data_IF_946722126286
#
_entry.id   IF_946722126286
#
_cell.length_a   1.000
_cell.length_b   1.000
_cell.length_c   1.000
_cell.angle_alpha   90.00
_cell.angle_beta   90.00
_cell.angle_gamma   90.00
#
_symmetry.space_group_name_H-M   'P 1'
#
loop_
_entity.id
_entity.type
_entity.pdbx_description
1 polymer ?
#
# COMPACT_ATOMS: atom_id res chain seq x y z
N UNK A 1 -20.80 1.23 4.00
CA UNK A 1 -19.41 1.07 4.14
C UNK A 1 -19.21 2.51 2.70
N UNK A 2 -17.51 3.48 3.17
CA UNK A 2 -17.21 3.99 2.59
C UNK A 2 -17.04 3.47 1.26
N UNK A 3 -17.27 4.44 -0.01
CA UNK A 3 -16.92 3.76 -1.17
C UNK A 3 -15.12 3.88 -1.44
N UNK A 4 -14.95 2.72 -1.83
CA UNK A 4 -13.36 2.75 -2.31
C UNK A 4 -13.45 2.76 -3.22
N UNK A 5 -12.23 4.13 -3.57
CA UNK A 5 -12.75 4.95 -5.07
C UNK A 5 -12.11 4.18 -6.60
N UNK A 6 -11.13 2.97 -6.17
CA UNK A 6 -10.14 2.46 -7.16
C UNK A 6 -10.89 1.16 -7.29
N UNK A 7 -12.14 0.55 -6.57
CA UNK A 7 -12.53 -1.00 -6.58
C UNK A 7 -13.64 -0.31 -6.94
N UNK A 8 -14.59 -1.57 -7.75
CA UNK A 8 -16.19 -1.53 -7.95
C UNK A 8 -17.01 -2.33 -6.99
N UNK A 9 -16.48 -3.49 -5.92
CA UNK A 9 -17.04 -3.79 -5.11
C UNK A 9 -15.68 -4.51 -3.93
N UNK A 10 -16.66 -4.97 -2.65
CA UNK A 10 -15.80 -5.15 -1.81
C UNK A 10 -16.09 -6.60 -1.07
N UNK A 11 -15.60 -7.51 -0.73
CA UNK A 11 -15.45 -8.28 -0.53
C UNK A 11 -14.71 -9.27 0.65
N UNK A 12 -15.44 -9.36 2.00
CA UNK A 12 -15.07 -9.39 3.51
C UNK A 12 -15.02 -10.70 3.77
N UNK A 13 -14.35 -11.50 3.20
CA UNK A 13 -14.79 -13.53 4.01
C UNK A 13 -14.08 -13.21 5.25
N UNK A 14 -13.40 -12.02 5.56
CA UNK A 14 -12.65 -12.17 6.95
C UNK A 14 -12.92 -10.80 7.73
N UNK A 15 -13.21 -10.96 8.78
CA UNK A 15 -12.96 -9.24 9.86
C UNK A 15 -12.20 -9.40 10.82
N UNK A 16 -11.53 -8.32 11.29
CA UNK A 16 -10.58 -8.10 12.04
C UNK A 16 -8.58 -8.74 11.70
N UNK A 17 -8.41 -7.75 12.88
CA UNK A 17 -6.83 -7.78 12.41
C UNK A 17 -5.59 -7.03 13.73
N UNK A 18 -4.76 -7.85 13.69
CA UNK A 18 -3.92 -6.96 14.92
C UNK A 18 -2.87 -5.94 14.11
N UNK A 19 -2.29 -4.95 15.16
CA UNK A 19 -1.98 -3.65 14.66
C UNK A 19 -0.45 -4.19 14.96
N UNK A 20 0.56 -4.42 13.62
CA UNK A 20 1.62 -4.72 13.61
C UNK A 20 2.89 -3.54 13.18
N UNK A 21 2.59 -2.11 13.01
CA UNK A 21 3.70 -0.91 12.15
C UNK A 21 2.84 -0.08 12.89
N UNK A 22 3.69 0.85 12.91
CA UNK A 22 3.24 2.78 12.78
C UNK A 22 2.24 3.04 12.16
N UNK A 23 2.09 2.65 10.76
CA UNK A 23 1.05 2.88 10.26
C UNK A 23 -0.40 2.13 10.46
N UNK A 24 -0.68 1.50 11.75
CA UNK A 24 -1.70 0.90 12.54
C UNK A 24 -1.86 1.48 13.66
N UNK A 25 -1.24 2.77 13.43
CA UNK A 25 -1.88 3.84 14.84
C UNK A 25 -3.45 4.29 14.52
N UNK A 26 -2.94 4.65 13.26
CA UNK A 26 -4.39 5.24 13.17
C UNK A 26 -6.20 4.72 12.17
N UNK A 27 -5.72 3.05 12.33
CA UNK A 27 -6.39 2.49 11.55
C UNK A 27 -7.84 2.55 11.84
N UNK A 28 -8.56 3.20 10.57
CA UNK A 28 -9.96 3.16 10.26
C UNK A 28 -10.53 1.87 10.36
N UNK A 29 -10.15 1.07 10.18
CA UNK A 29 -11.37 -0.59 10.35
C UNK A 29 -11.52 -0.93 12.01
N UNK A 30 -10.35 -0.35 12.99
CA UNK A 30 -10.58 -0.76 14.39
C UNK A 30 -11.40 0.21 14.66
N UNK A 31 -11.52 1.72 14.73
CA UNK A 31 -12.53 2.77 14.57
C UNK A 31 -13.58 1.97 14.36
N UNK A 32 -14.23 1.62 13.42
CA UNK A 32 -15.55 1.10 12.49
C UNK A 32 -15.42 0.19 12.83
N UNK A 33 -14.92 -1.06 13.35
CA UNK A 33 -15.97 -2.07 14.09
C UNK A 33 -15.80 -1.96 15.30
N UNK A 34 -15.15 -1.06 16.28
CA UNK A 34 -15.77 -0.59 17.37
C UNK A 34 -17.49 0.03 17.12
N UNK A 35 -17.55 0.81 16.22
CA UNK A 35 -18.93 1.14 15.73
C UNK A 35 -19.83 0.12 15.75
N UNK A 36 -19.23 -1.15 14.93
CA UNK A 36 -20.11 -1.73 14.09
C UNK A 36 -20.58 -2.72 15.30
N UNK A 37 -19.76 -2.77 15.69
CA UNK A 37 -20.14 -3.83 17.62
C UNK A 37 -21.25 -3.44 18.30
N UNK A 38 -20.88 -2.00 18.21
CA UNK A 38 -22.37 -1.35 18.94
C UNK A 38 -23.53 -1.08 18.10
N UNK A 39 -23.64 -1.31 17.12
CA UNK A 39 -24.31 -1.44 16.38
C UNK A 39 -25.34 -2.56 16.33
N UNK A 40 -24.45 -3.64 16.94
CA UNK A 40 -25.07 -5.11 17.07
C UNK A 40 -25.16 -6.14 15.63
N UNK A 41 -23.63 -5.36 14.94
CA UNK A 41 -23.41 -6.00 13.52
C UNK A 41 -22.93 -7.61 14.15
N UNK A 42 -23.08 -8.28 13.15
CA UNK A 42 -22.69 -9.92 14.04
C UNK A 42 -21.41 -10.26 13.78
N UNK A 43 -20.83 -9.86 12.40
CA UNK A 43 -19.70 -10.56 11.93
C UNK A 43 -18.60 -9.45 12.79
N UNK A 44 -18.79 -8.53 13.60
CA UNK A 44 -18.00 -7.57 14.41
C UNK A 44 -18.58 -7.33 15.89
N UNK A 45 -18.97 -8.59 16.44
CA UNK A 45 -18.94 -9.22 17.73
C UNK A 45 -18.01 -9.59 18.85
N UNK A 46 -17.47 -10.12 17.60
CA UNK A 46 -16.27 -10.97 18.18
C UNK A 46 -14.72 -9.92 18.90
N UNK A 47 -14.47 -9.34 19.41
CA UNK A 47 -13.47 -9.02 20.43
C UNK A 47 -12.13 -9.15 20.34
N UNK A 48 -10.75 -8.41 19.60
CA UNK A 48 -9.25 -8.79 20.06
C UNK A 48 -9.29 -8.45 21.18
N UNK A 49 -7.73 -8.80 20.94
CA UNK A 49 -6.79 -8.69 21.92
C UNK A 49 -6.63 -6.71 22.41
N UNK A 50 -6.84 -6.13 23.65
CA UNK A 50 -6.61 -4.74 24.08
C UNK A 50 -5.62 -4.28 23.36
N UNK A 51 -4.64 -5.15 23.59
CA UNK A 51 -3.34 -4.38 22.99
C UNK A 51 -3.10 -4.08 21.52
N UNK A 52 -3.31 -5.28 20.73
CA UNK A 52 -2.74 -5.75 19.25
C UNK A 52 -4.18 -4.92 18.78
N UNK A 53 -5.42 -5.54 18.67
CA UNK A 53 -6.42 -5.39 17.88
C UNK A 53 -7.83 -4.42 19.34
N UNK A 54 -9.27 -4.62 19.40
CA UNK A 54 -9.56 -4.23 20.13
C UNK A 54 -11.29 -4.72 19.88
N UNK A 55 -12.12 -3.71 20.84
CA UNK A 55 -13.56 -4.32 21.00
C UNK A 55 -14.59 -4.45 19.04
N UNK A 56 -14.22 -5.70 18.57
CA UNK A 56 -15.66 -5.53 17.94
C UNK A 56 -14.42 -6.07 16.77
N UNK A 57 -13.15 -6.19 16.72
CA UNK A 57 -11.96 -6.31 15.73
C UNK A 57 -11.03 -7.64 16.34
N UNK A 58 -11.95 -8.94 16.61
CA UNK A 58 -11.08 -9.83 16.73
C UNK A 58 -11.18 -10.64 15.00
N UNK A 59 -9.85 -11.48 15.22
CA UNK A 59 -9.91 -11.84 14.01
C UNK A 59 -10.74 -13.13 13.86
N UNK A 60 -11.57 -13.29 12.64
CA UNK A 60 -12.80 -13.46 12.48
C UNK A 60 -12.72 -14.22 11.19
N UNK A 61 -13.37 -15.57 10.58
CA UNK A 61 -13.56 -15.85 8.99
C UNK A 61 -15.02 -16.08 9.02
N UNK A 62 -15.57 -15.94 7.91
CA UNK A 62 -17.21 -15.71 7.62
C UNK A 62 -17.56 -16.98 6.00
N UNK A 63 -18.04 -17.61 6.38
CA UNK A 63 -17.85 -19.19 5.47
C UNK A 63 -19.26 -18.65 4.65
N UNK A 64 -20.22 -18.07 4.79
CA UNK A 64 -21.04 -17.89 4.42
C UNK A 64 -21.08 -16.43 3.37
N UNK A 65 -19.99 -15.74 3.46
CA UNK A 65 -19.45 -14.96 2.29
C UNK A 65 -18.75 -15.63 1.28
N UNK A 66 -17.79 -16.61 1.49
CA UNK A 66 -17.53 -17.15 -0.19
C UNK A 66 -18.22 -17.38 -1.06
N UNK A 67 -19.09 -17.47 -1.04
CA UNK A 67 -20.11 -17.53 -2.09
C UNK A 67 -20.78 -16.66 -2.81
N UNK A 68 -20.05 -15.03 -2.06
CA UNK A 68 -20.55 -14.04 -2.73
C UNK A 68 -19.92 -14.09 -4.15
N UNK A 69 -19.04 -14.08 -4.27
CA UNK A 69 -18.57 -14.03 -6.01
C UNK A 69 -19.35 -14.37 -6.69
N UNK A 70 -19.67 -15.96 -6.55
CA UNK A 70 -20.18 -16.43 -7.08
C UNK A 70 -21.58 -16.08 -8.52
N UNK A 71 -22.04 -15.10 -7.48
CA UNK A 71 -23.65 -14.80 -7.96
C UNK A 71 -22.91 -13.50 -8.92
N UNK A 72 -21.88 -12.73 -8.88
CA UNK A 72 -21.64 -11.39 -9.52
C UNK A 72 -21.63 -11.56 -10.92
N UNK A 73 -22.26 -11.72 -12.09
CA UNK A 73 -21.81 -11.60 -13.55
C UNK A 73 -21.32 -10.91 -14.24
N UNK A 74 -21.41 -9.70 -14.00
CA UNK A 74 -20.80 -8.70 -14.46
C UNK A 74 -19.14 -8.53 -14.47
N UNK A 75 -18.30 -8.34 -14.91
CA UNK A 75 -17.14 -7.97 -14.64
C UNK A 75 -16.53 -7.31 -13.48
N UNK A 76 -15.90 -6.65 -12.68
CA UNK A 76 -16.00 -6.16 -11.43
C UNK A 76 -14.18 -6.32 -10.86
N UNK A 77 -13.57 -4.75 -10.61
CA UNK A 77 -12.58 -5.38 -9.71
C UNK A 77 -12.74 -4.95 -8.33
N UNK A 78 -12.26 -6.00 -7.88
CA UNK A 78 -12.95 -6.36 -5.92
C UNK A 78 -11.75 -6.32 -5.09
N UNK A 79 -11.95 -5.32 -4.19
CA UNK A 79 -10.91 -5.30 -3.11
C UNK A 79 -11.34 -6.45 -1.90
N UNK A 80 -10.39 -7.54 -1.76
CA UNK A 80 -10.49 -8.10 -0.59
C UNK A 80 -9.99 -7.87 0.70
N UNK A 81 -10.78 -7.95 1.63
CA UNK A 81 -10.60 -7.46 3.33
C UNK A 81 -10.06 -6.34 2.75
N UNK A 82 -11.35 -5.67 3.06
CA UNK A 82 -11.53 -3.88 3.82
C UNK A 82 -11.66 -3.68 5.16
N UNK A 83 -11.55 -4.60 5.79
CA UNK A 83 -11.98 -4.24 7.52
C UNK A 83 -11.22 -5.97 7.96
N UNK A 84 -10.21 -6.29 7.66
CA UNK A 84 -9.19 -6.78 8.54
C UNK A 84 -7.75 -7.16 6.97
N UNK A 85 -7.51 -8.31 7.50
CA UNK A 85 -6.34 -8.45 6.69
C UNK A 85 -6.32 -10.30 6.49
N UNK A 86 -6.07 -10.07 5.18
CA UNK A 86 -6.16 -12.14 4.50
C UNK A 86 -5.39 -12.89 5.04
N UNK A 87 -4.34 -12.69 4.81
CA UNK A 87 -2.94 -13.42 5.48
C UNK A 87 -2.41 -13.50 6.96
N UNK A 88 -3.72 -12.64 7.58
CA UNK A 88 -3.56 -12.88 9.38
C UNK A 88 -3.14 -14.14 9.60
N UNK A 89 -1.95 -14.42 10.47
CA UNK A 89 -1.80 -15.59 11.38
C UNK A 89 -2.70 -16.03 11.64
N UNK A 90 -3.72 -15.95 12.06
CA UNK A 90 -5.12 -16.73 12.87
C UNK A 90 -6.24 -17.01 11.84
N UNK A 91 -6.09 -16.39 10.54
CA UNK A 91 -6.51 -16.72 9.15
C UNK A 91 -5.99 -18.36 8.96
N UNK A 92 -7.01 -19.54 8.71
CA UNK A 92 -6.56 -21.24 9.06
C UNK A 92 -5.84 -20.95 7.28
N UNK A 93 -4.94 -22.23 6.51
CA UNK A 93 -4.72 -22.38 5.49
C UNK A 93 -5.59 -22.91 4.02
N UNK A 94 -6.25 -23.52 5.54
CA UNK A 94 -7.90 -24.08 4.66
C UNK A 94 -8.95 -22.98 4.13
N UNK A 95 -8.87 -22.00 5.12
CA UNK A 95 -10.04 -21.07 4.87
C UNK A 95 -9.16 -19.81 3.69
N UNK A 96 -7.81 -19.67 3.75
CA UNK A 96 -7.32 -19.37 2.08
C UNK A 96 -7.46 -19.89 1.12
N UNK A 97 -7.31 -21.27 0.84
CA UNK A 97 -7.68 -22.43 -0.29
C UNK A 97 -8.67 -22.09 -0.37
N UNK A 98 -9.81 -22.12 0.39
CA UNK A 98 -11.09 -21.76 -0.28
C UNK A 98 -11.25 -20.35 -0.30
N UNK A 99 -10.89 -19.26 -0.21
CA UNK A 99 -11.04 -18.17 -0.73
C UNK A 99 -10.34 -17.61 -2.00
N UNK A 100 -9.26 -18.73 -2.42
CA UNK A 100 -8.45 -18.78 -3.60
C UNK A 100 -8.90 -19.42 -4.59
N UNK A 101 -10.04 -20.59 -3.93
CA UNK A 101 -10.76 -21.45 -4.94
C UNK A 101 -11.91 -20.50 -5.68
N UNK A 102 -12.73 -19.73 -5.26
CA UNK A 102 -13.55 -18.77 -5.16
C UNK A 102 -12.68 -17.88 -6.17
N UNK A 103 -11.59 -17.24 -6.56
CA UNK A 103 -11.33 -16.33 -7.00
C UNK A 103 -10.67 -17.10 -8.46
N UNK A 104 -10.20 -18.11 -8.37
CA UNK A 104 -10.49 -19.21 -9.34
C UNK A 104 -11.21 -19.18 -10.37
N UNK A 105 -12.25 -19.29 -9.79
CA UNK A 105 -13.41 -20.00 -10.32
C UNK A 105 -14.92 -18.87 -10.46
N UNK A 106 -13.56 -17.63 -10.84
CA UNK A 106 -14.67 -16.34 -10.90
C UNK A 106 -13.64 -15.48 -11.91
N UNK A 107 -13.41 -15.86 -13.07
CA UNK A 107 -12.19 -15.39 -13.69
C UNK A 107 -12.89 -13.81 -14.35
N UNK A 108 -13.81 -13.58 -14.26
CA UNK A 108 -14.41 -12.52 -14.75
C UNK A 108 -14.11 -11.55 -14.02
N UNK A 109 -13.96 -11.58 -12.82
CA UNK A 109 -13.27 -10.63 -11.60
C UNK A 109 -11.77 -10.70 -11.65
N UNK A 110 -11.14 -9.21 -11.28
CA UNK A 110 -10.00 -8.61 -10.66
C UNK A 110 -10.40 -8.36 -9.32
N UNK A 111 -9.41 -9.39 -8.64
CA UNK A 111 -9.30 -9.32 -7.37
C UNK A 111 -8.07 -8.61 -6.60
N UNK A 112 -8.44 -7.45 -5.56
CA UNK A 112 -6.84 -7.01 -4.97
C UNK A 112 -7.08 -7.37 -3.64
N UNK A 113 -5.80 -7.97 -3.02
CA UNK A 113 -5.65 -8.40 -2.05
C UNK A 113 -4.36 -7.19 -1.33
N UNK A 114 -4.57 -6.99 -0.63
CA UNK A 114 -3.93 -5.95 0.05
C UNK A 114 -2.64 -6.29 1.89
N UNK A 115 -1.97 -6.46 2.16
CA UNK A 115 -1.18 -7.30 3.16
C UNK A 115 -0.48 -6.76 3.50
N UNK A 116 -0.47 -6.35 5.15
CA UNK A 116 0.77 -5.81 6.03
C UNK A 116 1.71 -7.19 6.33
N UNK A 117 1.78 -8.31 5.45
CA UNK A 117 2.20 -9.47 6.15
C UNK A 117 2.58 -10.57 4.68
N UNK A 118 3.46 -9.48 3.82
CA UNK A 118 3.68 -10.11 2.40
C UNK A 118 4.49 -11.97 2.72
N UNK A 119 5.59 -11.88 4.18
CA UNK A 119 5.84 -12.84 3.90
C UNK A 119 4.94 -14.03 4.15
N UNK A 120 4.08 -14.24 5.09
CA UNK A 120 2.88 -15.36 5.14
C UNK A 120 2.11 -15.46 3.75
N UNK A 121 2.14 -14.17 3.18
CA UNK A 121 1.47 -14.23 1.48
C UNK A 121 2.71 -15.36 0.84
N UNK A 122 3.87 -15.25 0.04
CA UNK A 122 4.91 -15.63 -0.01
C UNK A 122 5.09 -17.35 0.85
N UNK A 123 5.02 -17.54 1.89
CA UNK A 123 4.94 -18.83 2.26
C UNK A 123 3.69 -19.57 2.18
N UNK A 124 2.91 -18.85 1.44
CA UNK A 124 1.78 -19.74 1.26
C UNK A 124 1.43 -20.19 0.08
N UNK A 125 1.69 -19.09 -1.21
CA UNK A 125 1.47 -18.93 -2.33
C UNK A 125 2.75 -19.75 -3.38
N UNK A 126 3.64 -19.59 -2.68
CA UNK A 126 5.24 -19.92 -3.26
C UNK A 126 5.53 -21.50 -3.29
N UNK A 127 4.09 -22.24 -2.69
CA UNK A 127 4.49 -23.74 -2.53
C UNK A 127 3.99 -23.97 -3.88
N UNK A 128 4.95 -24.54 -4.15
CA UNK A 128 5.32 -24.91 -5.83
C UNK A 128 5.01 -26.70 -5.88
N UNK A 129 4.09 -27.31 -6.09
CA UNK A 129 3.52 -28.90 -6.86
C UNK A 129 4.54 -28.93 -7.96
N UNK A 130 5.65 -30.11 -7.60
CA UNK A 130 6.76 -30.16 -9.20
C UNK A 130 6.62 -31.38 -9.54
N UNK A 131 4.81 -32.04 -9.47
CA UNK A 131 4.37 -33.20 -9.49
C UNK A 131 3.96 -33.54 -10.72
N UNK A 132 3.67 -33.20 -11.60
CA UNK A 132 3.12 -33.64 -12.63
C UNK A 132 1.80 -34.57 -12.34
N UNK A 133 0.87 -35.10 -13.66
CA UNK A 133 -0.83 -34.82 -12.79
C UNK A 133 -1.16 -36.10 -12.44
N UNK A 134 -0.79 -35.94 -10.99
CA UNK A 134 -0.85 -36.96 -10.13
C UNK A 134 -0.86 -36.56 -8.38
N UNK A 135 -1.65 -36.00 -7.75
CA UNK A 135 -1.31 -35.34 -6.21
C UNK A 135 -2.41 -36.24 -5.40
N UNK A 136 -1.89 -36.54 -4.15
CA UNK A 136 -2.50 -36.48 -3.00
C UNK A 136 -3.26 -34.82 -2.73
N UNK A 137 -4.64 -34.52 -2.51
CA UNK A 137 -5.36 -33.72 -2.35
C UNK A 137 -4.27 -33.59 -0.57
N UNK A 138 -3.75 -31.89 -0.45
CA UNK A 138 -3.66 -31.86 1.11
C UNK A 138 -1.81 -31.18 0.89
N UNK A 139 -1.22 -31.62 0.03
CA UNK A 139 0.39 -31.62 -0.10
C UNK A 139 0.91 -30.31 -0.44
N UNK A 140 -0.43 -29.24 -1.29
CA UNK A 140 0.14 -28.05 -2.15
C UNK A 140 -0.49 -27.06 -2.14
N UNK A 141 -0.69 -25.95 -1.88
CA UNK A 141 -1.51 -24.71 -2.03
C UNK A 141 -2.56 -24.96 -2.77
N UNK A 142 -1.96 -25.17 -4.22
CA UNK A 142 -2.63 -25.18 -5.37
C UNK A 142 -3.77 -26.71 -5.31
N UNK A 143 -2.84 -27.62 -4.62
CA UNK A 143 -3.90 -28.99 -4.55
C UNK A 143 -4.82 -29.17 -3.78
N UNK A 144 -4.81 -28.00 -2.74
CA UNK A 144 -6.13 -28.30 -1.91
C UNK A 144 -7.13 -26.91 -2.75
N UNK A 145 -6.59 -25.96 -3.42
CA UNK A 145 -7.97 -25.55 -4.08
C UNK A 145 -8.65 -26.51 -4.81
N UNK A 146 -8.17 -27.72 -5.69
CA UNK A 146 -9.27 -28.27 -6.44
C UNK A 146 -9.73 -29.38 -5.48
N UNK A 147 -9.29 -29.88 -4.04
CA UNK A 147 -9.85 -30.42 -2.89
C UNK A 147 -11.29 -29.46 -2.25
N UNK A 148 -11.21 -27.75 -2.02
CA UNK A 148 -12.07 -27.16 -2.28
C UNK A 148 -12.77 -26.84 -3.13
N UNK A 149 -12.79 -27.49 -4.39
CA UNK A 149 -13.78 -27.36 -5.42
C UNK A 149 -14.85 -28.95 -5.71
N UNK A 150 -14.07 -30.17 -4.73
CA UNK A 150 -14.57 -31.35 -4.91
C UNK A 150 -16.16 -31.49 -4.03
N UNK A 151 -17.01 -32.09 -3.73
CA UNK A 151 -18.30 -32.14 -3.57
C UNK A 151 -17.98 -32.90 -2.16
N UNK A 152 -17.38 -34.12 -1.76
CA UNK A 152 -17.25 -35.09 -1.00
C UNK A 152 -16.27 -34.46 -0.25
N UNK A 153 -15.25 -33.33 -0.24
CA UNK A 153 -14.23 -32.74 0.62
C UNK A 153 -14.96 -32.33 1.94
N UNK A 154 -14.04 -32.31 3.25
CA UNK A 154 -14.87 -31.58 4.15
C UNK A 154 -14.65 -30.19 4.27
N UNK A 155 -13.70 -29.23 2.99
CA UNK A 155 -13.61 -28.06 2.55
C UNK A 155 -14.14 -27.67 1.45
N UNK A 156 -15.08 -28.21 1.31
CA UNK A 156 -15.77 -28.25 -0.10
C UNK A 156 -16.54 -26.66 -0.10
N UNK A 157 -16.60 -25.71 -1.07
CA UNK A 157 -16.80 -24.86 -1.31
C UNK A 157 -18.60 -24.65 -2.04
N UNK A 158 -19.87 -24.48 -1.07
CA UNK A 158 -21.09 -24.89 -2.38
C UNK A 158 -20.66 -24.05 -3.29
N UNK A 159 -20.95 -24.80 -4.93
CA UNK A 159 -20.94 -24.15 -5.91
C UNK A 159 -19.96 -24.07 -6.77
N UNK A 160 -18.81 -24.39 -6.32
CA UNK A 160 -17.58 -24.60 -7.65
C UNK A 160 -17.79 -26.16 -8.25
N UNK A 161 -17.17 -26.01 -9.16
CA UNK A 161 -16.88 -27.04 -10.65
C UNK A 161 -15.81 -27.51 -9.63
N UNK A 162 -16.13 -28.98 -10.20
CA UNK A 162 -14.31 -29.71 -10.07
C UNK A 162 -13.62 -29.33 -11.47
N UNK A 163 -12.46 -29.45 -11.37
CA UNK A 163 -11.14 -28.71 -11.88
C UNK A 163 -10.94 -27.69 -12.81
N UNK A 164 -11.39 -27.14 -11.50
CA UNK A 164 -11.13 -25.76 -11.51
C UNK A 164 -9.39 -25.06 -11.65
N UNK A 165 -8.71 -26.01 -10.26
CA UNK A 165 -7.72 -25.64 -10.59
C UNK A 165 -6.68 -26.09 -12.09
N UNK A 166 -7.17 -26.93 -13.00
CA UNK A 166 -6.46 -27.23 -14.45
C UNK A 166 -7.06 -26.05 -15.47
N UNK A 167 -7.66 -25.30 -14.86
CA UNK A 167 -8.36 -24.44 -16.05
C UNK A 167 -7.85 -22.86 -15.70
N UNK A 168 -7.76 -22.26 -14.77
CA UNK A 168 -7.26 -21.11 -14.27
C UNK A 168 -5.56 -20.59 -14.03
N UNK A 169 -5.16 -21.61 -14.15
CA UNK A 169 -3.79 -21.46 -14.23
C UNK A 169 -3.15 -21.06 -13.09
N UNK A 170 -1.67 -20.35 -13.47
CA UNK A 170 -0.70 -19.61 -12.06
C UNK A 170 -0.13 -19.06 -12.00
N UNK A 171 0.55 -17.90 -11.56
CA UNK A 171 -0.41 -17.30 -10.53
C UNK A 171 -1.69 -16.94 -11.37
N UNK A 172 -2.67 -17.28 -10.61
CA UNK A 172 -3.90 -16.68 -10.91
C UNK A 172 -4.26 -15.51 -11.46
N UNK A 173 -3.97 -15.94 -13.03
CA UNK A 173 -4.19 -13.91 -13.59
C UNK A 173 -5.14 -12.67 -13.16
N UNK A 174 -6.21 -13.62 -12.58
CA UNK A 174 -7.07 -12.52 -11.76
C UNK A 174 -7.01 -12.04 -10.24
N UNK A 175 -5.77 -12.14 -10.04
CA UNK A 175 -5.28 -12.00 -8.56
C UNK A 175 -4.18 -10.99 -8.55
N UNK A 176 -4.15 -10.08 -8.05
CA UNK A 176 -3.42 -8.62 -8.06
C UNK A 176 -3.31 -8.98 -6.14
N UNK A 177 -2.05 -8.70 -6.01
CA UNK A 177 -1.38 -8.75 -3.99
C UNK A 177 -0.67 -8.00 -4.21
N UNK A 178 -0.78 -7.18 -2.68
CA UNK A 178 -0.05 -5.93 -2.90
C UNK A 178 0.36 -6.26 -1.28
N UNK A 179 1.71 -5.38 -1.09
CA UNK A 179 1.79 -4.53 0.60
C UNK A 179 1.79 -2.84 0.76
N UNK A 180 1.75 -2.57 1.94
CA UNK A 180 1.70 -1.40 2.26
C UNK A 180 2.55 -1.65 2.73
N UNK A 181 3.64 -0.39 2.67
CA UNK A 181 4.71 0.49 3.19
C UNK A 181 4.75 1.27 3.82
N UNK A 182 5.13 2.02 4.89
CA UNK A 182 5.07 3.11 5.71
C UNK A 182 6.06 4.01 5.62
N UNK A 183 7.08 3.51 5.49
CA UNK A 183 8.37 4.15 5.73
C UNK A 183 9.86 2.94 4.98
N UNK A 184 10.85 3.72 4.63
CA UNK A 184 11.79 2.83 3.81
C UNK A 184 12.17 1.69 5.08
N UNK A 185 11.98 1.58 5.68
CA UNK A 185 12.26 -0.08 7.08
C UNK A 185 11.47 -0.65 6.64
N UNK A 186 10.17 -0.61 6.24
CA UNK A 186 8.95 -1.50 6.40
C UNK A 186 9.19 -1.62 4.45
N UNK A 187 9.56 -0.60 3.45
CA UNK A 187 9.92 -1.47 2.09
C UNK A 187 10.76 -2.15 1.93
N UNK A 188 11.94 -2.08 2.66
CA UNK A 188 13.24 -3.45 2.83
C UNK A 188 13.01 -4.30 3.16
N UNK A 189 11.72 -4.40 4.42
CA UNK A 189 11.29 -5.70 4.57
C UNK A 189 10.25 -6.22 4.14
N UNK A 190 9.55 -5.50 3.43
CA UNK A 190 8.08 -5.98 2.82
C UNK A 190 7.91 -6.28 1.16
N UNK A 191 9.09 -5.65 0.54
CA UNK A 191 8.93 -5.42 -1.06
C UNK A 191 9.37 -6.62 -1.48
N UNK A 192 10.44 -6.95 -0.85
CA UNK A 192 11.04 -8.42 -1.25
C UNK A 192 10.77 -9.84 -1.07
N UNK A 193 9.78 -10.17 0.11
CA UNK A 193 8.46 -10.59 0.21
C UNK A 193 7.28 -10.61 -0.66
N UNK A 194 6.97 -9.73 -1.17
CA UNK A 194 5.79 -9.26 -2.63
C UNK A 194 6.33 -9.65 -3.26
N UNK A 195 7.79 -9.53 -3.74
CA UNK A 195 8.25 -9.24 -5.46
C UNK A 195 8.49 -11.83 -5.21
N UNK A 196 8.80 -12.45 -4.39
CA UNK A 196 8.53 -13.43 -4.03
C UNK A 196 7.12 -14.27 -4.16
N UNK A 197 6.22 -13.49 -4.29
CA UNK A 197 4.73 -13.72 -3.98
C UNK A 197 3.96 -13.82 -5.26
N UNK A 198 3.39 -15.36 -5.92
CA UNK A 198 3.08 -15.15 -7.05
C UNK A 198 1.72 -14.89 -7.50
N UNK A 199 1.80 -13.56 -8.09
CA UNK A 199 0.14 -12.56 -8.58
C UNK A 199 0.58 -12.68 -10.20
N UNK A 200 -0.61 -12.05 -10.71
CA UNK A 200 -0.75 -11.57 -11.90
C UNK A 200 -0.25 -9.97 -11.91
N UNK A 201 -0.63 -9.03 -10.91
CA UNK A 201 0.08 -7.94 -10.55
C UNK A 201 0.53 -7.61 -8.82
N UNK A 202 1.61 -7.49 -8.80
CA UNK A 202 2.50 -7.07 -7.60
C UNK A 202 2.48 -5.86 -7.28
N UNK A 203 1.09 -4.74 -6.25
CA UNK A 203 1.15 -3.40 -6.11
C UNK A 203 1.74 -2.61 -4.80
N UNK A 204 2.33 -1.87 -4.87
CA UNK A 204 3.24 -1.19 -3.50
C UNK A 204 1.34 -0.36 -3.02
N UNK A 205 1.33 -0.28 -1.74
CA UNK A 205 0.28 0.54 -0.95
C UNK A 205 1.35 1.33 -0.53
N UNK A 206 2.08 2.85 -0.56
CA UNK A 206 2.63 3.56 0.49
C UNK A 206 1.63 4.19 1.26
N UNK A 207 1.10 3.51 2.17
CA UNK A 207 -0.08 4.06 2.84
C UNK A 207 -0.34 3.53 4.25
N UNK A 208 -0.38 4.54 5.47
CA UNK A 208 -0.47 5.84 5.37
C UNK A 208 1.10 6.24 5.26
N UNK A 209 1.72 7.00 4.12
CA UNK A 209 3.01 7.15 3.93
C UNK A 209 3.84 8.37 4.86
N UNK A 210 4.28 8.01 5.70
CA UNK A 210 5.09 8.65 7.43
C UNK A 210 6.46 8.86 7.42
N UNK A 211 7.22 8.22 5.64
CA UNK A 211 8.64 8.83 5.76
C UNK A 211 8.78 8.92 4.62
N UNK A 212 10.24 9.31 4.05
CA UNK A 212 10.39 9.26 3.06
C UNK A 212 10.30 7.14 2.33
N UNK A 213 10.41 7.18 1.16
CA UNK A 213 10.73 5.71 0.48
C UNK A 213 11.32 6.01 -0.70
N UNK A 214 12.45 5.65 -0.52
CA UNK A 214 13.36 5.26 -2.71
C UNK A 214 12.32 3.53 -2.84
N UNK A 215 11.91 3.81 -3.90
CA UNK A 215 11.97 2.73 -4.77
C UNK A 215 13.06 2.29 -5.78
N UNK A 216 13.50 2.93 -6.14
CA UNK A 216 14.74 2.53 -7.38
C UNK A 216 15.05 1.60 -7.74
N UNK A 217 15.21 0.47 -6.95
CA UNK A 217 15.81 -0.95 -6.97
C UNK A 217 14.61 -1.62 -6.79
N UNK A 218 13.46 -1.63 -7.11
CA UNK A 218 12.32 -2.50 -6.87
C UNK A 218 11.35 -1.83 -7.70
N UNK A 219 10.96 -0.86 -8.51
CA UNK A 219 11.02 -0.53 -9.70
C UNK A 219 11.30 -1.31 -10.84
N UNK A 220 10.94 -2.02 -11.91
CA UNK A 220 11.42 -2.72 -13.11
C UNK A 220 12.70 -2.05 -13.69
N UNK A 221 13.47 -3.22 -13.63
CA UNK A 221 14.88 -2.39 -14.55
C UNK A 221 14.13 -1.62 -15.54
N UNK A 222 15.22 -0.21 -15.43
CA UNK A 222 15.60 0.26 -16.56
C UNK A 222 15.56 -0.71 -17.78
N UNK A 223 14.98 -0.63 -18.95
CA UNK A 223 14.66 -0.95 -20.25
C UNK A 223 16.76 -1.27 -21.42
N UNK A 224 17.04 -0.38 -20.27
CA UNK A 224 18.47 -0.53 -20.58
C UNK A 224 19.35 -0.21 -19.51
N UNK A 225 19.94 -1.23 -19.09
CA UNK A 225 20.94 -1.29 -18.18
C UNK A 225 22.38 -0.94 -18.92
N UNK A 226 22.43 -0.44 -20.26
CA UNK A 226 23.88 -0.40 -21.26
C UNK A 226 24.47 -1.52 -21.31
N UNK A 227 24.04 -2.79 -21.65
CA UNK A 227 25.00 -3.67 -21.19
C UNK A 227 24.23 -5.04 -21.37
N UNK A 228 22.82 -4.73 -22.21
CA UNK A 228 22.04 -6.17 -23.18
C UNK A 228 22.89 -6.00 -24.71
N UNK A 229 23.31 -6.99 -25.15
CA UNK A 229 23.71 -7.28 -26.59
C UNK A 229 22.29 -6.81 -27.45
N UNK A 230 22.32 -5.60 -28.75
CA UNK A 230 21.23 -5.21 -29.08
C UNK A 230 20.37 -6.26 -29.66
N UNK A 231 21.46 -7.81 -30.45
CA UNK A 231 21.02 -8.85 -31.64
C UNK A 231 20.77 -9.68 -30.69
N UNK A 232 21.22 -10.44 -29.45
CA UNK A 232 20.32 -11.74 -28.89
C UNK A 232 19.95 -11.58 -27.57
N UNK A 233 19.96 -10.59 -26.73
CA UNK A 233 19.66 -10.50 -25.26
C UNK A 233 20.40 -10.65 -24.27
N UNK A 234 21.68 -11.06 -24.88
CA UNK A 234 22.74 -11.25 -23.57
C UNK A 234 23.05 -10.21 -22.77
N UNK A 235 23.55 -10.34 -21.64
CA UNK A 235 24.72 -9.45 -21.14
C UNK A 235 25.73 -9.29 -21.40
N UNK A 236 26.71 -8.38 -22.16
CA UNK A 236 28.09 -8.82 -22.65
C UNK A 236 28.88 -8.10 -21.11
N UNK A 237 28.87 -9.14 -20.20
CA UNK A 237 30.56 -8.06 -19.60
C UNK A 237 31.82 -8.47 -20.07
N UNK A 238 32.34 -6.78 -21.16
CA UNK A 238 33.69 -7.40 -20.72
C UNK A 238 34.50 -8.15 -19.49
N UNK A 239 35.21 -9.56 -20.06
CA UNK A 239 36.09 -10.14 -18.93
C UNK A 239 36.88 -9.33 -18.18
N UNK A 240 37.12 -7.76 -18.12
CA UNK A 240 37.91 -6.90 -17.21
C UNK A 240 37.50 -5.87 -16.25
N UNK A 241 36.78 -6.47 -15.14
CA UNK A 241 36.99 -6.44 -13.97
C UNK A 241 37.05 -4.28 -14.23
N UNK A 242 35.44 -3.67 -13.73
CA UNK A 242 35.41 -2.51 -13.74
C UNK A 242 34.89 -1.74 -12.26
N UNK A 243 35.38 -1.00 -11.63
CA UNK A 243 35.04 -0.25 -10.21
C UNK A 243 33.83 -0.53 -9.93
N UNK A 244 32.85 0.17 -10.98
CA UNK A 244 31.57 0.43 -11.15
C UNK A 244 30.28 -0.48 -10.48
N UNK A 245 30.77 -1.73 -11.53
CA UNK A 245 29.94 -2.55 -10.74
C UNK A 245 30.62 -3.74 -9.54
N UNK A 246 31.28 -3.38 -9.40
CA UNK A 246 31.41 -4.03 -7.52
C UNK A 246 30.94 -3.37 -6.63
N UNK A 247 29.80 -2.99 -6.20
CA UNK A 247 29.50 -2.35 -5.26
C UNK A 247 28.30 -3.57 -4.92
N UNK A 248 28.15 -4.93 -5.96
CA UNK A 248 27.17 -5.80 -5.75
C UNK A 248 27.57 -7.20 -5.73
N UNK A 249 28.73 -7.46 -4.73
CA UNK A 249 28.94 -8.67 -4.50
C UNK A 249 27.65 -10.04 -4.57
N UNK A 250 26.86 -9.39 -4.45
CA UNK A 250 25.27 -10.53 -4.49
C UNK A 250 24.51 -10.06 -5.42
N UNK A 251 25.07 -9.74 -6.51
CA UNK A 251 24.20 -9.12 -7.55
C UNK A 251 22.98 -10.52 -7.85
N UNK A 252 21.72 -10.10 -7.52
CA UNK A 252 20.62 -11.41 -7.99
C UNK A 252 20.89 -11.74 -9.35
N UNK A 253 20.78 -10.94 -10.25
CA UNK A 253 20.38 -11.23 -12.15
C UNK A 253 21.13 -12.42 -11.87
N UNK A 254 22.23 -13.10 -11.51
CA UNK A 254 22.96 -14.41 -11.67
C UNK A 254 22.00 -15.51 -12.27
N UNK A 255 20.65 -15.52 -11.55
CA UNK A 255 19.54 -16.46 -11.79
C UNK A 255 18.77 -15.75 -13.18
N UNK A 256 18.57 -15.75 -14.13
CA UNK A 256 17.83 -15.44 -15.09
C UNK A 256 17.00 -13.60 -15.08
N UNK A 257 17.51 -13.02 -16.45
CA UNK A 257 16.96 -11.95 -16.91
C UNK A 257 15.39 -11.65 -17.34
N UNK A 258 14.90 -13.37 -17.44
CA UNK A 258 13.24 -12.78 -18.10
C UNK A 258 12.19 -13.41 -16.79
N UNK A 259 12.90 -13.60 -15.91
CA UNK A 259 12.04 -14.07 -14.48
C UNK A 259 11.79 -12.88 -13.07
N UNK A 260 12.14 -11.66 -13.94
CA UNK A 260 12.66 -11.06 -12.60
C UNK A 260 11.42 -9.57 -13.24
N UNK A 261 10.37 -9.87 -12.49
CA UNK A 261 9.23 -8.75 -12.13
C UNK A 261 9.55 -7.91 -10.80
N UNK A 262 9.77 -7.05 -11.25
CA UNK A 262 9.92 -5.36 -10.65
C UNK A 262 8.28 -5.28 -9.89
N UNK A 263 7.68 -4.04 -9.65
CA UNK A 263 6.67 -3.86 -9.00
C UNK A 263 5.60 -3.20 -10.23
N UNK A 264 4.14 -3.99 -10.19
CA UNK A 264 4.02 -3.62 -11.35
C UNK A 264 2.68 -2.09 -10.78
N UNK A 265 2.58 -1.75 -9.67
CA UNK A 265 1.72 -0.49 -9.90
C UNK A 265 1.83 -0.24 -8.45
N UNK A 266 2.07 1.01 -8.13
CA UNK A 266 2.35 2.12 -6.71
C UNK A 266 1.49 3.02 -6.66
N UNK A 267 0.94 2.81 -5.23
CA UNK A 267 -0.68 3.84 -4.89
C UNK A 267 0.28 4.58 -3.90
N UNK A 268 0.03 5.59 -3.69
CA UNK A 268 0.53 7.01 -2.55
C UNK A 268 -0.70 7.52 -1.79
N UNK A 269 -0.60 7.46 -0.79
CA UNK A 269 -1.83 8.20 0.50
C UNK A 269 -1.17 8.86 1.57
N UNK A 270 -1.40 9.77 2.26
CA UNK A 270 -1.72 10.06 3.24
C UNK A 270 -2.78 10.07 4.74
N UNK A 271 -2.61 9.85 5.55
CA UNK A 271 -3.67 9.67 6.95
C UNK A 271 -4.53 10.10 6.92
N UNK A 272 -5.92 9.72 7.29
CA UNK A 272 -7.03 10.61 7.51
C UNK A 272 -7.69 10.75 8.87
N UNK A 273 -8.74 11.67 9.53
CA UNK A 273 -8.80 11.35 10.61
C UNK A 273 -8.09 12.57 11.79
N UNK A 274 -8.75 12.63 13.00
CA UNK A 274 -8.10 13.70 14.07
C UNK A 274 -6.95 13.44 14.24
N UNK A 275 -6.10 12.15 14.09
CA UNK A 275 -5.14 12.25 14.53
C UNK A 275 -3.99 11.72 13.30
N UNK A 276 -4.78 12.26 12.49
CA UNK A 276 -3.41 11.93 11.35
C UNK A 276 -2.36 12.70 11.28
N UNK A 277 -1.41 12.07 11.00
CA UNK A 277 0.18 12.30 10.80
C UNK A 277 -0.05 12.93 9.38
N UNK A 278 0.99 14.13 9.13
CA UNK A 278 1.59 14.57 8.32
C UNK A 278 2.53 13.82 7.07
N UNK A 279 1.78 13.73 5.58
CA UNK A 279 2.98 13.14 4.71
C UNK A 279 4.01 14.70 3.73
N UNK A 280 4.48 14.49 3.64
CA UNK A 280 5.51 15.43 3.35
C UNK A 280 5.38 15.41 1.54
N UNK A 281 4.88 16.59 1.36
CA UNK A 281 4.84 16.62 -0.83
C UNK A 281 5.95 15.83 -1.15
N UNK A 282 7.08 15.67 -0.79
CA UNK A 282 8.49 15.81 -1.71
C UNK A 282 8.52 14.00 -1.44
N UNK A 283 7.74 13.27 -0.11
CA UNK A 283 7.69 11.77 -0.29
C UNK A 283 7.03 11.38 -1.81
N UNK A 284 5.84 12.09 -1.87
CA UNK A 284 5.10 11.60 -2.87
C UNK A 284 5.37 11.96 -4.20
N UNK A 285 6.08 12.95 -4.52
CA UNK A 285 6.70 13.27 -5.75
C UNK A 285 7.76 12.61 -6.04
N UNK A 286 8.70 12.10 -5.11
CA UNK A 286 10.25 11.60 -5.24
C UNK A 286 9.46 9.95 -5.42
N UNK A 287 8.39 9.40 -5.11
CA UNK A 287 7.91 8.51 -5.87
C UNK A 287 6.92 8.41 -7.02
N UNK A 288 6.46 9.11 -6.91
CA UNK A 288 5.72 9.52 -8.64
C UNK A 288 7.09 9.42 -9.60
N UNK A 289 8.11 10.33 -9.16
CA UNK A 289 8.84 10.44 -10.54
C UNK A 289 9.65 9.17 -11.06
N UNK A 290 10.40 8.45 -9.72
CA UNK A 290 10.78 7.07 -9.70
C UNK A 290 9.73 6.21 -10.33
N UNK A 291 8.52 6.51 -10.30
CA UNK A 291 7.54 5.25 -11.24
C UNK A 291 7.00 6.22 -12.64
N UNK A 292 7.60 7.57 -12.66
CA UNK A 292 7.25 7.56 -14.80
C UNK A 292 8.37 7.68 -15.54
N UNK A 293 9.64 7.51 -14.65
CA UNK A 293 11.11 6.94 -15.11
C UNK A 293 11.12 5.32 -15.52
N UNK A 294 10.10 4.94 -14.30
CA UNK A 294 10.11 2.98 -14.37
C UNK A 294 9.25 2.73 -15.21
N UNK A 295 8.51 3.83 -15.72
CA UNK A 295 7.08 3.11 -16.56
C UNK A 295 6.19 2.28 -15.96
N UNK A 296 6.34 2.29 -14.32
CA UNK A 296 5.30 1.80 -13.60
C UNK A 296 4.42 3.06 -13.37
N UNK A 297 2.76 2.43 -13.38
CA UNK A 297 1.54 2.91 -12.86
C UNK A 297 1.41 3.71 -12.01
N UNK A 298 0.96 4.91 -11.75
CA UNK A 298 1.06 5.40 -10.24
C UNK A 298 -0.37 6.14 -9.73
N UNK A 299 -0.63 5.84 -9.01
CA UNK A 299 -2.06 6.45 -7.99
C UNK A 299 -1.59 7.18 -7.09
N UNK A 300 -2.02 8.35 -7.29
CA UNK A 300 -2.22 9.22 -5.95
C UNK A 300 -3.69 9.09 -5.44
N UNK A 301 -3.65 8.58 -3.96
CA UNK A 301 -5.30 8.53 -3.73
C UNK A 301 -5.76 9.97 -3.20
N UNK A 302 -4.81 10.24 -2.32
CA UNK A 302 -5.06 11.25 -1.76
C UNK A 302 -3.96 12.13 -0.83
N UNK A 303 -4.49 12.88 -0.05
CA UNK A 303 -3.28 13.75 0.79
C UNK A 303 -3.55 13.47 2.23
N UNK A 304 -5.45 13.10 2.60
CA UNK A 304 -5.59 12.94 3.80
C UNK A 304 -5.84 14.17 4.58
N UNK A 305 -5.20 14.47 5.79
CA UNK A 305 -5.90 15.89 6.33
C UNK A 305 -5.31 16.63 6.38
N UNK A 306 -3.58 16.16 5.54
CA UNK A 306 -2.40 17.29 5.71
C UNK A 306 -2.20 17.41 3.90
N UNK A 307 -1.65 18.71 3.63
CA UNK A 307 -1.34 18.50 2.52
C UNK A 307 -0.37 20.40 2.24
N UNK A 308 -0.12 20.31 0.89
CA UNK A 308 0.72 21.63 0.75
C UNK A 308 0.31 22.61 1.46
N UNK A 309 1.10 23.76 2.02
CA UNK A 309 0.46 25.16 2.27
C UNK A 309 1.42 26.03 1.10
N UNK A 310 0.15 27.00 0.08
CA UNK A 310 0.41 27.99 -0.92
C UNK A 310 1.57 29.03 0.12
N UNK A 311 1.76 29.14 0.78
CA UNK A 311 2.73 30.20 1.52
C UNK A 311 3.16 29.84 3.16
N UNK A 312 3.86 30.55 3.75
CA UNK A 312 4.56 30.22 5.45
C UNK A 312 4.00 32.09 5.45
N UNK A 313 3.48 31.94 6.90
CA UNK A 313 3.05 33.06 7.82
C UNK A 313 4.45 33.21 8.53
N UNK A 314 5.49 34.09 8.35
CA UNK A 314 6.95 34.42 8.91
C UNK A 314 6.88 35.28 9.90
N UNK A 315 6.75 35.08 11.42
CA UNK A 315 7.00 35.72 12.48
C UNK A 315 7.96 37.00 12.37
N UNK A 316 8.18 37.99 13.20
CA UNK A 316 9.01 39.06 13.76
C UNK A 316 10.01 38.88 13.74
N UNK A 317 11.38 39.28 13.30
CA UNK A 317 12.55 38.91 13.79
C UNK A 317 12.62 37.81 14.65
N UNK A 318 13.15 36.91 14.50
CA UNK A 318 13.46 35.76 15.75
C UNK A 318 14.47 36.27 17.42
N UNK A 319 15.07 37.09 16.79
CA UNK A 319 16.11 38.19 18.23
C UNK A 319 14.99 39.18 18.89
N UNK A 320 14.12 39.66 18.37
CA UNK A 320 13.34 40.95 18.51
C UNK A 320 11.50 40.76 18.96
N UNK A 321 11.41 39.42 18.54
CA UNK A 321 9.80 39.38 18.45
C UNK A 321 9.02 40.33 18.27
N UNK A 322 7.13 39.77 18.49
CA UNK A 322 6.52 40.85 18.32
C UNK A 322 6.21 42.25 19.21
N UNK A 323 6.51 42.96 18.64
CA UNK A 323 6.42 44.74 18.83
C UNK A 323 5.13 45.49 19.30
N UNK A 324 3.91 45.33 18.52
CA UNK A 324 2.85 45.81 18.77
C UNK A 324 2.01 45.34 20.04
N UNK A 325 0.72 45.59 19.91
CA UNK A 325 -0.48 45.38 21.07
C UNK A 325 -0.79 44.36 21.07
N UNK A 326 -1.57 43.66 22.15
CA UNK A 326 -2.21 42.33 22.07
C UNK A 326 -3.43 42.19 21.23
N UNK A 327 -4.35 43.46 21.31
CA UNK A 327 -5.11 43.51 19.81
C UNK A 327 -4.66 43.77 18.57
N UNK A 328 -3.68 43.64 18.34
CA UNK A 328 -2.97 44.43 16.89
C UNK A 328 -2.45 42.79 16.69
N UNK A 329 -2.06 42.06 17.31
CA UNK A 329 -1.67 40.38 17.41
C UNK A 329 -2.61 39.64 17.36
N UNK A 330 -4.29 40.08 17.91
CA UNK A 330 -5.60 39.28 17.65
C UNK A 330 -5.88 39.39 16.01
N UNK A 331 -5.47 40.65 15.83
CA UNK A 331 -6.23 41.08 14.79
C UNK A 331 -5.42 40.44 13.32
N UNK A 332 -3.87 39.98 13.60
CA UNK A 332 -3.08 39.59 12.84
C UNK A 332 -3.27 37.94 12.58
N UNK A 333 -3.56 37.43 13.81
CA UNK A 333 -4.38 35.96 13.79
C UNK A 333 -5.71 35.53 13.05
N UNK A 334 -6.67 36.82 13.28
CA UNK A 334 -7.51 36.05 12.64
C UNK A 334 -7.37 36.54 11.24
N UNK A 335 -6.82 37.98 10.38
CA UNK A 335 -7.02 38.22 9.27
C UNK A 335 -5.53 36.81 8.49
N UNK A 336 -4.56 36.44 9.28
CA UNK A 336 -3.86 35.56 8.59
C UNK A 336 -4.98 33.75 8.33
N UNK A 337 -5.61 33.69 9.71
CA UNK A 337 -6.46 32.38 9.44
C UNK A 337 -7.26 32.30 8.39
N UNK A 338 -8.12 33.65 8.13
CA UNK A 338 -8.76 33.98 7.09
C UNK A 338 -8.05 33.78 5.75
N UNK A 339 -7.22 34.12 5.87
CA UNK A 339 -5.88 33.82 4.20
C UNK A 339 -5.82 32.33 4.46
N UNK A 340 -6.04 31.27 5.46
CA UNK A 340 -5.60 30.32 5.53
C UNK A 340 -4.26 29.82 6.48
N UNK A 341 -3.77 30.50 6.85
CA UNK A 341 -2.61 30.51 7.72
C UNK A 341 -2.57 29.66 8.93
N UNK A 342 -2.01 28.52 9.10
CA UNK A 342 -2.16 27.80 10.33
C UNK A 342 -0.40 27.05 11.02
N UNK A 343 -0.45 26.65 12.05
CA UNK A 343 0.88 25.70 12.24
C UNK A 343 1.38 25.50 11.34
N UNK A 344 2.24 25.52 10.11
CA UNK A 344 3.08 25.20 8.97
C UNK A 344 4.21 24.43 9.30
N UNK A 345 4.18 22.98 8.91
CA UNK A 345 5.17 22.14 9.39
C UNK A 345 6.33 22.27 8.23
N UNK A 346 7.32 22.02 8.24
CA UNK A 346 8.11 22.54 7.32
C UNK A 346 9.07 20.79 6.94
N UNK A 347 9.03 20.15 5.93
CA UNK A 347 9.77 18.81 5.89
C UNK A 347 11.39 19.32 5.72
N UNK A 348 12.26 19.03 6.45
CA UNK A 348 13.43 19.38 6.25
C UNK A 348 14.47 18.31 5.92
N UNK A 349 15.47 17.76 4.69
CA UNK A 349 16.05 16.54 4.92
C UNK A 349 17.02 16.93 5.45
N UNK A 350 17.62 16.44 6.64
CA UNK A 350 18.73 16.46 8.24
C UNK A 350 19.86 15.87 7.67
N UNK A 351 21.07 16.07 6.78
CA UNK A 351 22.06 14.64 6.51
C UNK A 351 22.07 13.91 7.99
N UNK A 352 23.07 13.22 7.79
CA UNK A 352 22.97 12.19 9.36
C UNK A 352 23.45 11.16 8.92
N UNK A 353 24.32 10.15 9.61
CA UNK A 353 25.38 8.92 9.44
C UNK A 353 24.80 7.82 8.48
N UNK A 354 23.36 7.60 8.89
CA UNK A 354 22.73 6.54 8.06
C UNK A 354 21.72 7.04 6.62
N UNK A 355 22.23 7.85 6.27
CA UNK A 355 22.36 8.57 5.24
C UNK A 355 21.41 9.68 5.12
N UNK A 356 20.92 9.83 6.35
CA UNK A 356 19.82 11.33 6.19
C UNK A 356 18.17 11.06 6.76
N UNK A 357 17.99 11.95 7.19
CA UNK A 357 16.62 11.76 7.89
C UNK A 357 15.75 12.93 7.38
N UNK A 358 14.27 13.11 6.96
CA UNK A 358 13.19 13.90 6.72
C UNK A 358 12.80 14.00 7.86
N UNK A 359 13.18 14.58 8.76
CA UNK A 359 12.12 15.60 9.56
C UNK A 359 10.72 16.66 9.55
N UNK A 360 9.70 16.25 9.75
CA UNK A 360 8.83 17.21 9.87
C UNK A 360 8.84 18.04 11.14
N UNK A 361 9.36 19.40 10.89
CA UNK A 361 9.78 20.65 12.15
C UNK A 361 8.10 21.26 12.01
N UNK A 362 7.69 21.44 13.16
CA UNK A 362 7.17 22.97 13.13
C UNK A 362 7.87 23.97 13.42
N UNK A 363 7.62 24.80 12.54
CA UNK A 363 8.96 26.33 13.10
C UNK A 363 8.51 26.31 14.28
N UNK A 364 10.07 26.44 14.95
CA UNK A 364 9.89 26.98 16.26
C UNK A 364 9.99 28.10 16.81
N UNK A 365 9.07 29.01 16.42
CA UNK A 365 8.21 30.31 16.73
C UNK A 365 6.68 30.08 17.52
N UNK A 366 6.33 31.47 18.50
CA UNK A 366 5.11 31.34 18.56
C UNK A 366 4.53 32.51 17.70
N UNK A 367 3.47 32.45 16.82
CA UNK A 367 3.47 33.25 15.52
C UNK A 367 2.75 34.85 15.85
N UNK A 368 2.85 35.73 14.93
CA UNK A 368 3.11 35.77 13.44
C UNK A 368 3.77 37.12 12.83
N UNK A 369 4.01 37.20 11.36
CA UNK A 369 3.61 38.45 10.60
C UNK A 369 3.35 37.98 9.33
N UNK A 370 2.81 38.98 8.36
CA UNK A 370 2.56 38.71 7.29
C UNK A 370 3.66 38.84 5.91
N UNK A 371 4.62 38.41 5.47
CA UNK A 371 5.31 37.74 4.51
C UNK A 371 5.08 36.51 3.65
N UNK A 372 4.88 36.63 2.47
CA UNK A 372 5.21 35.45 1.34
C UNK A 372 7.03 35.04 1.67
N UNK A 373 7.71 34.77 2.38
CA UNK A 373 8.94 34.51 2.36
C UNK A 373 9.09 33.20 1.59
N UNK A 374 10.33 33.79 0.45
CA UNK A 374 10.52 32.45 -0.41
C UNK A 374 11.60 31.50 0.55
N UNK A 375 11.23 30.26 0.32
CA UNK A 375 11.79 29.02 1.47
C UNK A 375 12.66 28.83 0.52
N UNK A 376 13.94 28.40 1.08
CA UNK A 376 15.29 27.63 0.59
C UNK A 376 14.29 26.53 -0.14
N UNK A 377 15.64 25.56 -1.27
CA UNK A 377 15.05 24.76 -2.20
C UNK A 377 14.67 23.63 -0.89
N UNK A 378 13.75 22.65 -1.33
CA UNK A 378 13.63 21.49 -1.05
C UNK A 378 12.45 21.61 0.18
N UNK A 379 11.93 22.58 0.92
CA UNK A 379 11.59 22.65 1.81
C UNK A 379 9.92 22.94 0.99
N UNK A 380 8.80 21.85 1.67
CA UNK A 380 7.81 21.85 0.99
C UNK A 380 6.63 21.99 2.14
N UNK A 381 6.00 23.26 2.46
CA UNK A 381 5.33 23.53 4.28
C UNK A 381 4.27 22.61 3.80
N UNK A 382 3.82 22.31 4.82
CA UNK A 382 2.46 21.75 5.04
C UNK A 382 1.51 21.93 6.02
N UNK A 383 -0.18 22.32 5.87
CA UNK A 383 -0.79 22.53 6.44
C UNK A 383 -1.94 21.39 6.95
N UNK A 384 -2.74 21.30 7.85
CA UNK A 384 -3.85 20.55 8.22
C UNK A 384 -5.11 21.59 7.48
N UNK A 385 -5.37 20.85 6.21
CA UNK A 385 -6.32 21.50 5.57
C UNK A 385 -7.60 20.86 5.66
N UNK A 386 -7.81 19.64 6.21
CA UNK A 386 -8.77 18.50 6.65
C UNK A 386 -8.96 17.94 5.42
N UNK A 387 -9.34 16.61 5.19
CA UNK A 387 -9.54 15.96 4.32
C UNK A 387 -10.25 16.08 2.68
N UNK A 388 -11.62 17.22 2.85
CA UNK A 388 -12.17 17.08 1.50
C UNK A 388 -11.47 18.58 1.07
N UNK A 389 -10.42 19.19 1.77
CA UNK A 389 -9.95 20.28 1.24
C UNK A 389 -8.46 20.29 0.65
N UNK A 390 -7.62 19.21 1.20
CA UNK A 390 -6.54 18.88 1.15
C UNK A 390 -6.65 18.23 -0.31
N UNK A 391 -7.36 17.40 -0.67
CA UNK A 391 -7.66 16.75 -2.15
C UNK A 391 -7.11 15.93 -2.30
N UNK A 392 -7.33 15.37 -3.75
CA UNK A 392 -6.29 14.29 -4.33
C UNK A 392 -5.44 14.59 -5.77
N UNK A 393 -5.13 15.99 -5.94
CA UNK A 393 -4.04 16.61 -6.57
C UNK A 393 -2.71 16.87 -6.38
N UNK A 394 -1.97 16.06 -7.21
CA UNK A 394 -0.56 16.15 -6.66
C UNK A 394 0.19 17.10 -7.79
N UNK A 395 0.33 18.03 -7.54
CA UNK A 395 0.99 19.29 -7.97
C UNK A 395 0.15 19.56 -9.74
N UNK A 396 -1.33 19.80 -8.96
CA UNK A 396 -2.29 20.02 -10.29
C UNK A 396 -3.11 19.46 -11.24
N UNK A 397 -2.36 17.91 -10.70
CA UNK A 397 -2.99 16.52 -11.61
C UNK A 397 -3.17 15.59 -10.70
N UNK A 398 -4.17 15.28 -10.77
CA UNK A 398 -5.07 14.07 -10.82
C UNK A 398 -3.84 12.89 -11.10
N UNK A 399 -3.63 11.79 -10.38
CA UNK A 399 -3.19 10.37 -10.65
C UNK A 399 -3.73 9.44 -10.50
N UNK A 400 -4.33 8.55 -11.83
CA UNK A 400 -5.54 7.57 -11.51
C UNK A 400 -4.67 6.50 -12.44
N UNK A 401 -3.43 6.03 -12.41
CA UNK A 401 -3.11 5.02 -13.39
C UNK A 401 -3.44 3.59 -12.88
N UNK A 402 -3.71 2.61 -13.71
CA UNK A 402 -3.97 1.07 -13.01
C UNK A 402 -2.64 0.52 -14.39
N UNK A 403 -2.28 -0.72 -13.96
CA UNK A 403 -1.88 -1.61 -14.77
C UNK A 403 -2.64 -2.12 -15.94
N UNK A 404 -1.86 -2.02 -17.18
CA UNK A 404 -2.65 -1.87 -18.45
C UNK A 404 -2.24 -3.83 -18.77
N UNK A 405 -3.32 -4.23 -19.57
CA UNK A 405 -2.79 -5.67 -20.03
C UNK A 405 -3.46 -7.32 -19.68
N UNK A 406 -3.81 -6.67 -17.95
CA UNK A 406 -4.29 -7.86 -16.99
C UNK A 406 -6.02 -7.99 -17.58
N UNK A 407 -6.20 -8.15 -18.53
CA UNK A 407 -7.47 -9.13 -18.88
C UNK A 407 -7.63 -10.71 -18.56
N UNK A 408 -8.61 -10.70 -17.93
CA UNK A 408 -8.77 -12.92 -17.89
C UNK A 408 -8.37 -13.44 -18.74
#
# INVERSE_FOLDING_TARGET
>A
MTKIEWTDEVWNPTTGCDRISPGCRGCYALTMAKRLKGMGQAKYQNDGDPRTSGPGFGVTVHPDSLTEPLRWKKPRRIFVNSMSDLFHARVPREFLVQVFAVMAATPQHTYQILTKRPERAAQILTDLCRCGAGHPPGEHFRSEMEWASTPHSPTYVPGLEAGIYHRSGWPLPNVWIGTSVEDQKRADLRIPALLETPAAVRFLSCEPLLGPVDLGRWLRPVPDCGHVAPEDGTCTHPAAFTPECHRWADCPVRKRHDDWHGLDWVIVGGESGHAARAMHPNWARDIRDACDVAGVPFFFKQWGEWGPAPFIVRVCDPKVGWQGTEEELAAAKRDSEARGATHTHTGNWIPGDDGGQYHLHEIGHKPWSLERVGLSDGTAPIRRWGKKAAGRELDGRTHNEFPKGVSA
#
